data_IF_676292131461
#
_entry.id   IF_676292131461
#
_cell.length_a   1.000
_cell.length_b   1.000
_cell.length_c   1.000
_cell.angle_alpha   90.00
_cell.angle_beta   90.00
_cell.angle_gamma   90.00
#
_symmetry.space_group_name_H-M   'P 1'
#
loop_
_entity.id
_entity.type
_entity.pdbx_description
1 polymer ?
#
# COMPACT_ATOMS: atom_id res chain seq x y z
N UNK A 1 -111.42 -28.74 -13.93
CA UNK A 1 -110.26 -27.88 -14.28
C UNK A 1 -108.40 -28.24 -13.65
N UNK A 2 -107.70 -28.72 -14.71
CA UNK A 2 -106.13 -29.44 -14.59
C UNK A 2 -105.17 -28.49 -14.20
N UNK A 3 -105.17 -27.81 -12.96
CA UNK A 3 -104.00 -26.82 -12.47
C UNK A 3 -102.58 -27.60 -13.35
N UNK A 4 -101.61 -26.07 -14.00
CA UNK A 4 -100.57 -26.06 -14.29
C UNK A 4 -99.44 -26.16 -14.04
N UNK A 5 -98.41 -26.99 -14.46
CA UNK A 5 -97.03 -26.97 -13.57
C UNK A 5 -96.41 -25.35 -13.55
N UNK A 6 -96.67 -24.86 -14.37
CA UNK A 6 -96.60 -23.51 -13.85
C UNK A 6 -97.10 -22.41 -12.88
N UNK A 7 -97.86 -22.97 -12.23
CA UNK A 7 -98.40 -22.63 -10.82
C UNK A 7 -98.22 -22.82 -9.67
N UNK A 8 -97.29 -24.01 -9.86
CA UNK A 8 -96.40 -24.73 -8.67
C UNK A 8 -94.57 -24.31 -8.70
N UNK A 9 -94.55 -24.85 -9.83
CA UNK A 9 -92.99 -24.68 -10.36
C UNK A 9 -92.29 -22.99 -10.77
N UNK A 10 -91.56 -22.75 -10.46
CA UNK A 10 -90.63 -21.52 -10.69
C UNK A 10 -89.14 -21.70 -11.07
N UNK A 11 -89.53 -23.53 -11.42
CA UNK A 11 -88.28 -23.94 -12.17
C UNK A 11 -87.81 -22.96 -13.90
N UNK A 12 -89.16 -22.68 -14.12
CA UNK A 12 -89.41 -21.77 -15.88
C UNK A 12 -88.86 -22.98 -16.79
N UNK A 13 -88.92 -24.26 -16.72
CA UNK A 13 -88.26 -24.84 -17.61
C UNK A 13 -89.30 -26.21 -17.67
N UNK A 14 -90.56 -26.38 -17.81
CA UNK A 14 -91.25 -27.33 -17.69
C UNK A 14 -92.11 -26.97 -19.15
N UNK A 15 -92.59 -28.13 -19.98
CA UNK A 15 -93.54 -28.45 -20.97
C UNK A 15 -95.12 -27.98 -20.86
N UNK A 16 -95.57 -26.62 -21.17
CA UNK A 16 -97.29 -26.19 -20.38
C UNK A 16 -97.85 -25.92 -22.31
N UNK A 17 -98.31 -26.80 -22.49
CA UNK A 17 -99.39 -26.36 -23.65
C UNK A 17 -100.13 -25.26 -23.26
N UNK A 18 -100.65 -24.54 -22.47
CA UNK A 18 -101.02 -23.22 -22.20
C UNK A 18 -100.10 -22.12 -22.82
N UNK A 19 -98.86 -22.08 -22.93
CA UNK A 19 -97.62 -21.42 -23.21
C UNK A 19 -97.07 -21.34 -24.33
N UNK A 20 -98.08 -21.18 -25.74
CA UNK A 20 -97.34 -21.40 -27.17
C UNK A 20 -96.40 -20.37 -26.96
N UNK A 21 -96.47 -19.28 -26.40
CA UNK A 21 -95.44 -18.07 -26.77
C UNK A 21 -94.10 -19.21 -25.96
N UNK A 22 -93.05 -19.10 -26.73
CA UNK A 22 -91.36 -19.26 -26.23
C UNK A 22 -90.47 -19.09 -25.23
N UNK A 23 -90.10 -20.63 -24.81
CA UNK A 23 -89.25 -20.29 -24.08
C UNK A 23 -88.07 -19.41 -24.26
N UNK A 24 -88.35 -18.33 -24.04
CA UNK A 24 -87.48 -16.87 -23.65
C UNK A 24 -86.54 -17.17 -22.35
N UNK A 25 -85.75 -17.75 -22.53
CA UNK A 25 -84.54 -17.31 -21.49
C UNK A 25 -83.92 -16.60 -22.52
N UNK A 26 -83.31 -15.01 -21.57
CA UNK A 26 -82.86 -14.17 -22.59
C UNK A 26 -81.99 -14.35 -23.63
N UNK A 27 -80.86 -15.49 -23.34
CA UNK A 27 -79.78 -16.19 -23.81
C UNK A 27 -79.59 -16.87 -24.88
N UNK A 28 -80.72 -17.85 -25.15
CA UNK A 28 -81.09 -18.46 -26.35
C UNK A 28 -81.80 -18.09 -27.30
N UNK A 29 -80.90 -17.84 -28.47
CA UNK A 29 -81.25 -17.25 -29.44
C UNK A 29 -82.51 -18.01 -30.37
N UNK A 30 -82.73 -19.81 -30.04
CA UNK A 30 -83.37 -20.56 -30.61
C UNK A 30 -83.28 -21.22 -29.51
N UNK A 31 -84.93 -21.98 -29.90
CA UNK A 31 -86.21 -22.88 -29.10
C UNK A 31 -85.27 -23.60 -28.58
N UNK A 32 -84.61 -24.24 -29.30
CA UNK A 32 -83.63 -26.10 -29.08
C UNK A 32 -81.92 -25.64 -28.12
N UNK A 33 -82.02 -24.13 -27.95
CA UNK A 33 -80.49 -23.91 -27.21
C UNK A 33 -81.39 -23.67 -25.82
N UNK A 34 -82.66 -23.60 -25.62
CA UNK A 34 -82.73 -22.94 -24.49
C UNK A 34 -83.41 -24.40 -23.37
N UNK A 35 -83.21 -25.85 -24.23
CA UNK A 35 -83.11 -26.88 -23.56
C UNK A 35 -81.32 -27.08 -23.57
N UNK A 36 -80.34 -26.64 -23.91
CA UNK A 36 -78.97 -26.92 -24.35
C UNK A 36 -78.01 -26.02 -22.92
N UNK A 37 -78.81 -24.74 -22.16
CA UNK A 37 -78.44 -24.33 -21.25
C UNK A 37 -78.10 -25.11 -19.70
N UNK A 38 -76.93 -25.51 -19.28
CA UNK A 38 -76.70 -25.99 -18.59
C UNK A 38 -76.41 -25.63 -17.23
N UNK A 39 -77.00 -25.45 -15.96
CA UNK A 39 -76.16 -24.79 -14.59
C UNK A 39 -75.15 -24.30 -15.05
N UNK A 40 -74.39 -24.94 -15.08
CA UNK A 40 -72.60 -24.77 -15.72
C UNK A 40 -72.74 -23.28 -16.92
N UNK A 41 -73.90 -23.31 -17.80
CA UNK A 41 -73.54 -22.31 -18.88
C UNK A 41 -74.69 -21.10 -18.55
N UNK A 42 -75.15 -21.31 -17.28
CA UNK A 42 -76.05 -20.60 -16.59
C UNK A 42 -75.78 -19.74 -14.98
N UNK A 43 -74.73 -20.20 -14.76
CA UNK A 43 -74.06 -19.73 -13.30
C UNK A 43 -72.64 -19.07 -13.84
N UNK A 44 -71.89 -19.62 -14.89
CA UNK A 44 -71.13 -18.98 -14.59
C UNK A 44 -70.93 -18.20 -16.73
N UNK A 45 -71.59 -17.48 -16.36
CA UNK A 45 -71.33 -16.20 -17.29
C UNK A 45 -70.36 -15.87 -17.58
N UNK A 46 -69.59 -15.28 -18.90
CA UNK A 46 -68.26 -14.07 -19.06
C UNK A 46 -68.75 -12.93 -18.10
N UNK A 47 -68.41 -12.82 -17.27
CA UNK A 47 -68.43 -11.27 -16.80
C UNK A 47 -67.63 -10.62 -17.16
N UNK A 48 -68.20 -8.93 -17.76
CA UNK A 48 -67.48 -8.24 -18.57
C UNK A 48 -66.26 -7.59 -17.50
N UNK A 49 -64.95 -7.95 -17.74
CA UNK A 49 -64.02 -7.03 -17.27
C UNK A 49 -64.30 -5.63 -17.35
N UNK A 50 -64.35 -5.12 -15.87
CA UNK A 50 -64.27 -3.75 -15.39
C UNK A 50 -63.29 -3.08 -15.00
N UNK A 51 -62.22 -2.57 -15.82
CA UNK A 51 -60.45 -2.08 -15.55
C UNK A 51 -60.86 -1.37 -14.48
N UNK A 52 -60.46 -1.37 -13.11
CA UNK A 52 -60.37 -0.33 -12.18
C UNK A 52 -60.20 1.17 -12.21
N UNK A 53 -61.10 1.69 -11.93
CA UNK A 53 -61.21 3.05 -12.70
C UNK A 53 -59.61 4.25 -12.51
N UNK A 54 -58.17 4.04 -11.68
CA UNK A 54 -57.71 3.94 -11.54
C UNK A 54 -56.25 3.19 -11.62
N UNK A 55 -55.13 3.16 -11.97
CA UNK A 55 -54.24 1.51 -12.11
C UNK A 55 -53.71 2.23 -10.69
N UNK A 56 -53.73 0.83 -10.33
CA UNK A 56 -52.95 0.54 -8.80
C UNK A 56 -51.14 0.62 -9.12
N UNK A 57 -50.92 0.52 -9.80
CA UNK A 57 -49.47 0.87 -10.54
C UNK A 57 -48.72 1.80 -10.72
N UNK A 58 -47.81 2.62 -9.92
CA UNK A 58 -47.20 4.10 -10.01
C UNK A 58 -47.09 4.11 -11.21
N UNK A 59 -47.15 5.67 -10.97
CA UNK A 59 -46.99 6.25 -12.98
C UNK A 59 -45.52 5.79 -13.07
N UNK A 60 -45.31 5.78 -14.74
CA UNK A 60 -44.27 5.37 -14.97
C UNK A 60 -42.69 6.38 -14.62
N UNK A 61 -42.93 7.92 -14.52
CA UNK A 61 -42.43 8.93 -13.50
C UNK A 61 -42.23 8.94 -12.21
N UNK A 62 -42.59 7.61 -11.61
CA UNK A 62 -42.40 8.09 -10.31
C UNK A 62 -40.73 7.83 -9.66
N UNK A 63 -40.65 9.03 -8.98
CA UNK A 63 -39.15 8.74 -8.46
C UNK A 63 -39.12 7.82 -7.21
N UNK A 64 -38.45 6.56 -7.94
CA UNK A 64 -38.32 5.12 -6.58
C UNK A 64 -37.12 5.24 -5.73
N UNK A 65 -36.42 6.31 -6.40
CA UNK A 65 -34.92 6.92 -5.53
C UNK A 65 -35.43 7.91 -4.41
N UNK A 66 -35.44 8.19 -3.18
CA UNK A 66 -35.46 8.86 -1.95
C UNK A 66 -34.82 9.89 -2.40
N UNK A 67 -34.65 11.37 -2.03
CA UNK A 67 -33.96 12.14 -2.13
C UNK A 67 -32.80 12.20 -1.19
N UNK A 68 -32.02 11.27 -1.17
CA UNK A 68 -30.86 10.76 -0.25
C UNK A 68 -29.45 10.41 -0.89
N UNK A 69 -28.77 11.56 -0.68
CA UNK A 69 -27.46 10.98 -1.50
C UNK A 69 -27.05 9.65 -1.12
N UNK A 70 -26.90 9.02 -2.07
CA UNK A 70 -26.36 7.60 -2.30
C UNK A 70 -24.79 7.91 -1.58
N UNK A 71 -24.38 7.17 -0.51
CA UNK A 71 -23.49 7.66 0.21
C UNK A 71 -22.27 6.86 -0.29
N UNK A 72 -21.87 6.97 -1.79
CA UNK A 72 -20.76 6.16 -2.43
C UNK A 72 -19.51 6.06 -1.74
N UNK A 73 -18.76 6.62 -0.26
CA UNK A 73 -17.60 6.22 0.37
C UNK A 73 -18.08 5.53 1.62
N UNK A 74 -17.56 4.33 1.36
CA UNK A 74 -17.35 3.28 2.37
C UNK A 74 -16.25 3.93 3.84
N UNK A 75 -16.88 3.62 5.03
CA UNK A 75 -15.83 4.27 5.91
C UNK A 75 -14.45 3.85 5.57
N UNK A 76 -14.07 2.88 5.48
CA UNK A 76 -12.52 2.71 5.07
C UNK A 76 -11.89 3.92 3.92
N UNK A 77 -12.98 4.02 3.14
CA UNK A 77 -12.51 4.79 1.84
C UNK A 77 -12.18 6.59 2.27
N UNK A 78 -13.54 6.68 3.52
CA UNK A 78 -12.94 7.97 4.06
C UNK A 78 -11.94 8.46 4.99
N UNK A 79 -11.24 7.05 5.88
CA UNK A 79 -10.44 6.85 6.92
C UNK A 79 -9.00 6.96 6.50
N UNK A 80 -8.43 6.30 5.39
CA UNK A 80 -7.36 5.88 4.84
C UNK A 80 -7.38 6.33 3.90
N UNK A 81 -6.72 7.80 3.68
CA UNK A 81 -6.49 8.61 3.02
C UNK A 81 -4.98 9.16 3.09
N UNK A 82 -3.88 8.65 1.92
CA UNK A 82 -2.26 8.08 2.11
C UNK A 82 -2.19 9.86 2.36
N UNK A 83 -1.22 9.84 3.49
CA UNK A 83 -0.46 10.69 3.88
C UNK A 83 0.55 11.34 3.26
N UNK A 84 1.06 12.69 3.60
CA UNK A 84 2.05 12.89 2.79
C UNK A 84 3.50 12.26 3.50
N UNK A 85 4.48 11.36 2.74
CA UNK A 85 5.47 10.57 3.59
C UNK A 85 7.24 11.82 3.36
N UNK A 86 7.57 12.25 4.77
CA UNK A 86 8.39 12.98 4.59
C UNK A 86 9.71 12.12 4.62
N UNK A 87 10.61 12.25 3.84
CA UNK A 87 12.08 11.62 3.52
C UNK A 87 12.58 11.79 5.08
N UNK A 88 12.70 10.40 5.85
CA UNK A 88 13.64 10.83 7.04
C UNK A 88 15.35 11.74 6.39
N UNK A 89 15.24 12.56 7.75
CA UNK A 89 16.43 13.15 7.93
C UNK A 89 18.06 11.89 7.94
N UNK A 90 18.65 12.27 6.96
CA UNK A 90 19.97 11.44 6.59
C UNK A 90 20.90 11.96 7.47
N UNK A 91 21.35 10.84 8.38
CA UNK A 91 22.11 11.04 9.21
C UNK A 91 23.60 10.88 8.92
N UNK A 92 24.35 12.00 9.20
CA UNK A 92 25.54 12.45 8.42
C UNK A 92 25.85 11.85 8.73
N UNK A 93 27.50 10.68 8.45
CA UNK A 93 28.54 9.51 8.93
C UNK A 93 29.55 10.66 10.20
N UNK A 94 30.06 10.19 11.38
CA UNK A 94 30.20 11.23 12.03
C UNK A 94 31.85 11.54 11.37
N UNK A 95 32.54 12.42 11.05
CA UNK A 95 33.54 12.49 10.05
C UNK A 95 34.81 12.18 11.25
N UNK A 96 35.85 11.46 10.94
CA UNK A 96 36.98 10.62 11.31
C UNK A 96 37.60 12.06 12.23
N UNK A 97 38.34 11.51 13.50
CA UNK A 97 38.93 12.71 14.46
C UNK A 97 40.32 12.38 14.43
N UNK A 98 40.82 12.75 13.77
CA UNK A 98 42.64 12.93 13.91
C UNK A 98 42.97 12.55 15.38
N UNK A 99 43.72 11.84 15.50
CA UNK A 99 44.27 11.75 16.74
C UNK A 99 45.64 13.14 16.94
N UNK A 100 45.09 13.73 18.26
CA UNK A 100 45.51 14.88 18.56
C UNK A 100 47.18 14.20 19.60
N UNK A 101 48.35 13.92 18.90
CA UNK A 101 49.48 13.40 19.85
C UNK A 101 51.09 13.69 19.07
N UNK A 102 51.79 14.47 19.47
CA UNK A 102 53.13 14.43 18.77
C UNK A 102 53.73 13.38 19.29
N UNK A 103 54.17 12.41 18.25
CA UNK A 103 55.67 11.50 18.49
C UNK A 103 56.43 12.01 18.89
N UNK A 104 57.61 11.53 19.82
CA UNK A 104 58.59 12.29 20.56
C UNK A 104 59.70 12.22 19.62
N UNK A 105 59.83 10.85 19.37
CA UNK A 105 60.53 10.59 18.10
C UNK A 105 62.28 10.16 18.29
N UNK A 106 62.26 10.04 20.21
CA UNK A 106 63.21 9.99 20.41
C UNK A 106 64.01 8.52 21.03
N UNK A 107 64.54 7.86 20.11
CA UNK A 107 64.73 6.62 20.48
C UNK A 107 65.97 6.50 21.58
N UNK A 108 66.22 5.38 22.03
CA UNK A 108 67.42 5.60 23.13
C UNK A 108 68.86 5.64 22.07
N UNK A 109 68.74 5.44 21.11
CA UNK A 109 69.90 5.29 20.77
C UNK A 109 70.53 6.88 20.50
N UNK A 110 69.56 7.78 19.72
CA UNK A 110 69.60 9.01 19.53
C UNK A 110 69.98 9.66 20.59
N UNK A 111 69.50 8.81 21.85
CA UNK A 111 69.74 9.75 23.24
C UNK A 111 71.39 9.77 23.89
N UNK A 112 71.84 7.98 23.48
CA UNK A 112 73.10 7.30 24.04
C UNK A 112 73.93 7.73 23.08
N UNK A 113 74.00 7.88 21.72
CA UNK A 113 75.30 8.04 20.88
C UNK A 113 75.17 9.52 20.80
N UNK A 114 75.73 10.76 21.00
CA UNK A 114 76.08 11.76 20.66
C UNK A 114 77.63 12.00 20.23
N UNK A 115 77.62 12.93 19.60
CA UNK A 115 78.79 13.15 19.22
C UNK A 115 79.89 13.60 19.89
N UNK A 116 81.06 13.14 20.63
CA UNK A 116 81.88 13.19 21.85
C UNK A 116 83.08 14.41 20.99
N UNK A 117 83.56 15.17 21.45
CA UNK A 117 84.37 15.58 21.16
C UNK A 117 85.75 15.20 21.68
N UNK A 118 86.86 14.87 21.19
CA UNK A 118 88.12 14.46 21.82
C UNK A 118 88.97 15.80 21.95
N UNK A 119 89.65 16.01 23.08
CA UNK A 119 90.45 16.83 24.11
C UNK A 119 92.25 16.85 22.72
N UNK A 120 92.36 18.11 22.42
CA UNK A 120 93.42 17.96 21.28
C UNK A 120 95.04 17.51 22.43
N UNK A 121 95.46 17.10 21.98
CA UNK A 121 96.83 16.34 21.87
C UNK A 121 97.61 17.53 22.32
N UNK A 122 98.55 17.77 23.67
CA UNK A 122 99.28 18.57 23.82
C UNK A 122 100.61 18.17 23.00
N UNK A 123 101.24 19.54 22.74
CA UNK A 123 102.17 20.04 21.94
C UNK A 123 103.67 19.54 22.51
N UNK A 124 104.53 18.22 22.05
CA UNK A 124 105.88 17.67 22.76
C UNK A 124 106.83 19.06 22.49
N UNK A 125 107.11 19.31 23.71
CA UNK A 125 108.87 20.54 23.68
C UNK A 125 109.91 19.35 22.91
N UNK A 126 110.51 20.37 22.20
CA UNK A 126 111.70 19.55 21.90
C UNK A 126 113.31 20.06 22.42
N UNK A 127 113.99 18.93 22.98
CA UNK A 127 115.07 19.68 23.26
C UNK A 127 116.27 20.13 23.12
N UNK A 128 116.82 21.67 23.03
CA UNK A 128 117.72 22.01 22.07
C UNK A 128 119.21 21.48 22.83
N UNK A 129 119.44 21.23 21.80
CA UNK A 129 121.34 20.07 22.19
C UNK A 129 122.17 21.24 21.59
N UNK A 130 123.24 21.66 22.72
CA UNK A 130 124.29 21.98 22.31
C UNK A 130 125.53 21.70 21.53
N UNK A 131 126.40 22.47 20.64
CA UNK A 131 127.44 22.06 19.79
C UNK A 131 127.92 22.74 19.51
N UNK A 132 129.25 22.70 20.56
CA UNK A 132 130.39 23.24 20.63
C UNK A 132 131.67 22.29 20.95
N UNK A 133 131.86 21.71 19.58
CA UNK A 133 133.34 21.03 19.23
C UNK A 133 134.47 21.54 19.45
N UNK A 134 135.58 21.69 19.42
CA UNK A 134 136.94 22.01 18.86
C UNK A 134 137.97 21.09 19.51
N UNK A 135 138.40 19.86 19.20
CA UNK A 135 139.55 19.36 19.34
C UNK A 135 140.66 19.65 18.05
N UNK A 136 141.67 20.63 18.15
CA UNK A 136 142.66 20.27 16.98
C UNK A 136 143.68 19.19 16.30
N UNK A 137 143.86 19.55 15.69
CA UNK A 137 144.97 18.44 14.60
C UNK A 137 146.27 17.81 14.67
N UNK A 138 146.37 17.28 14.35
CA UNK A 138 147.97 16.48 14.46
C UNK A 138 148.81 17.20 14.51
N UNK A 139 150.40 16.50 15.54
CA UNK A 139 151.60 16.19 15.44
C UNK A 139 151.85 15.01 15.68
N UNK A 140 152.70 14.64 14.65
CA UNK A 140 153.93 13.40 14.86
C UNK A 140 155.25 13.60 15.10
N UNK A 141 155.68 13.06 15.98
CA UNK A 141 156.94 12.53 16.13
C UNK A 141 158.04 12.60 17.58
N UNK A 142 158.80 10.95 17.76
CA UNK A 142 159.62 11.14 18.52
C UNK A 142 160.13 11.19 19.70
N UNK A 143 160.14 10.02 20.33
CA UNK A 143 161.31 9.60 21.13
C UNK A 143 162.38 10.35 21.98
N UNK A 144 162.48 9.76 23.04
CA UNK A 144 163.11 8.47 22.98
C UNK A 144 163.92 8.81 24.82
N UNK A 145 163.80 6.95 25.18
CA UNK A 145 164.59 6.76 26.42
C UNK A 145 165.80 7.59 27.23
N UNK A 146 165.47 7.59 28.86
CA UNK A 146 166.38 6.99 29.31
C UNK A 146 165.64 6.17 30.45
#
# INVERSE_FOLDING_TARGET
MRQCICQICICGRHHCEHKKSKRQVPFAKDQDDGFKITEHKDRYRPYGYQPPESPIKPASGADWRGHEPSVKLSTTRRDYVPLPIERRALMRPKVPKEHKGKMSGSTTYNHDYQPKRALKPEKGKKAEGNKDVIMPDATKGKKWKL
#
